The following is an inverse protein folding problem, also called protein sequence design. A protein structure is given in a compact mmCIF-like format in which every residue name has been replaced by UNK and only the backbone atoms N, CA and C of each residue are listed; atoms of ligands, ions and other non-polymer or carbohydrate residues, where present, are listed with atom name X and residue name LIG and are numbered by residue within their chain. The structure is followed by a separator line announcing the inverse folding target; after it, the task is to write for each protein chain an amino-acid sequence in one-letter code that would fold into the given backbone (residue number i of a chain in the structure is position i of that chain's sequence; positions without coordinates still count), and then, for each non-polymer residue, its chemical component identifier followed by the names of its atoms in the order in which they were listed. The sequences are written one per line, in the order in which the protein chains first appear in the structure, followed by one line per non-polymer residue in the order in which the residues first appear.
data_IF_210042074057
#
_entry.id   IF_210042074057
#
_cell.length_a   1.000
_cell.length_b   1.000
_cell.length_c   1.000
_cell.angle_alpha   90.00
_cell.angle_beta   90.00
_cell.angle_gamma   90.00
#
_symmetry.space_group_name_H-M   'P 1'
#
loop_
_entity.id
_entity.type
_entity.pdbx_description
1 polymer ?
#
# COMPACT_ATOMS: atom_id res chain seq x y z
N UNK A 1 68.71 18.78 8.07
CA UNK A 1 67.77 19.76 7.22
C UNK A 1 66.85 18.63 7.37
N UNK A 2 65.40 19.16 7.82
CA UNK A 2 64.41 18.39 7.80
C UNK A 2 63.23 19.17 6.76
N UNK A 3 62.98 18.39 5.39
CA UNK A 3 61.91 19.03 4.99
C UNK A 3 60.43 18.60 5.30
N UNK A 4 59.63 19.64 5.94
CA UNK A 4 58.04 19.32 5.75
C UNK A 4 57.43 19.66 4.22
N UNK A 5 57.19 18.67 4.00
CA UNK A 5 56.22 18.91 2.84
C UNK A 5 54.96 19.20 3.15
N UNK A 6 54.36 20.48 3.30
CA UNK A 6 52.95 20.79 3.19
C UNK A 6 52.03 20.37 2.15
N UNK A 7 51.70 19.01 2.64
CA UNK A 7 50.16 19.49 1.54
C UNK A 7 48.70 19.92 1.88
N UNK A 8 48.98 20.70 1.09
CA UNK A 8 47.23 21.39 0.51
C UNK A 8 46.61 21.19 -0.24
N UNK A 9 45.45 20.15 0.60
CA UNK A 9 44.06 20.08 0.30
C UNK A 9 43.54 20.89 0.02
N UNK A 10 43.49 21.05 -1.25
CA UNK A 10 42.10 22.10 -2.01
C UNK A 10 40.90 21.47 -1.72
N UNK A 11 40.46 21.57 -0.98
CA UNK A 11 38.57 21.47 -0.86
C UNK A 11 37.67 21.76 -1.34
N UNK A 12 37.56 21.27 -2.95
CA UNK A 12 36.59 21.73 -4.15
C UNK A 12 34.88 21.91 -3.08
N UNK A 13 34.88 22.72 -2.47
CA UNK A 13 33.16 21.89 -2.92
C UNK A 13 32.56 22.56 -3.83
N UNK A 14 32.34 21.11 -4.79
CA UNK A 14 31.49 21.07 -5.64
C UNK A 14 30.28 21.13 -4.93
N UNK A 15 29.39 22.64 -4.40
CA UNK A 15 28.17 22.80 -4.34
C UNK A 15 27.48 22.03 -5.61
N UNK A 16 27.09 20.89 -5.99
CA UNK A 16 25.80 20.54 -6.76
C UNK A 16 24.42 21.05 -6.84
N UNK A 17 24.54 22.26 -7.33
CA UNK A 17 22.93 22.85 -7.30
C UNK A 17 22.15 22.00 -8.00
N UNK A 18 21.27 20.57 -7.06
CA UNK A 18 20.61 20.25 -7.92
C UNK A 18 19.24 20.67 -8.25
N UNK A 19 18.99 20.87 -9.37
CA UNK A 19 18.55 21.98 -9.74
C UNK A 19 17.02 20.94 -10.14
N UNK A 20 16.30 21.07 -8.88
CA UNK A 20 15.18 20.63 -8.62
C UNK A 20 14.26 21.36 -9.51
N UNK A 21 14.28 21.32 -10.42
CA UNK A 21 13.24 22.28 -11.38
C UNK A 21 11.81 21.95 -10.95
N UNK A 22 11.09 22.08 -9.94
CA UNK A 22 9.85 21.78 -9.36
C UNK A 22 8.89 21.73 -10.85
N UNK A 23 8.45 20.84 -11.39
CA UNK A 23 7.46 21.13 -12.18
C UNK A 23 6.19 20.97 -12.01
N UNK A 24 6.47 22.43 -11.60
CA UNK A 24 4.75 22.85 -11.57
C UNK A 24 4.26 22.57 -12.61
N UNK A 25 2.84 21.60 -12.19
CA UNK A 25 1.58 21.50 -13.35
C UNK A 25 1.39 22.98 -13.95
N UNK A 26 0.89 23.32 -15.02
CA UNK A 26 0.19 24.60 -15.21
C UNK A 26 -0.97 24.77 -14.38
N UNK A 27 -0.79 26.03 -13.51
CA UNK A 27 -1.88 26.15 -12.77
C UNK A 27 -3.10 26.50 -13.12
N UNK A 28 -3.47 26.43 -14.22
CA UNK A 28 -4.63 27.34 -15.13
C UNK A 28 -4.77 26.32 -15.88
N UNK A 29 -4.78 24.98 -16.41
CA UNK A 29 -5.19 23.79 -17.04
C UNK A 29 -5.88 22.87 -15.68
N UNK A 30 -7.00 23.06 -15.88
CA UNK A 30 -8.37 22.36 -14.87
C UNK A 30 -7.91 20.39 -16.25
N UNK A 31 -7.49 19.36 -15.42
CA UNK A 31 -7.53 18.16 -15.90
C UNK A 31 -8.81 18.14 -16.25
N UNK A 32 -9.48 17.96 -17.02
CA UNK A 32 -10.87 17.42 -17.08
C UNK A 32 -10.80 15.79 -16.94
N UNK A 33 -11.16 15.08 -15.65
CA UNK A 33 -10.79 13.95 -15.47
C UNK A 33 -12.27 13.29 -15.17
N UNK A 34 -12.58 12.02 -15.87
CA UNK A 34 -14.68 11.30 -15.60
C UNK A 34 -14.25 10.88 -14.25
N UNK A 35 -13.76 11.54 -12.99
CA UNK A 35 -13.53 10.85 -11.88
C UNK A 35 -14.48 11.40 -10.92
N UNK A 36 -15.12 11.26 -9.94
CA UNK A 36 -15.67 11.73 -8.74
C UNK A 36 -14.61 12.58 -7.68
N UNK A 37 -13.68 12.25 -7.74
CA UNK A 37 -12.40 12.51 -6.95
C UNK A 37 -10.72 11.95 -7.64
N UNK A 38 -9.97 12.66 -7.22
CA UNK A 38 -8.31 12.26 -7.23
C UNK A 38 -7.50 12.97 -7.21
N UNK A 39 -6.36 12.14 -7.35
CA UNK A 39 -5.29 13.19 -6.20
C UNK A 39 -4.11 13.01 -7.33
N UNK A 40 -2.90 13.60 -7.12
CA UNK A 40 -1.55 13.35 -7.75
C UNK A 40 -0.69 14.18 -6.29
N UNK A 41 0.38 13.01 -5.90
CA UNK A 41 1.00 12.97 -4.58
C UNK A 41 2.13 12.91 -5.41
N UNK A 42 3.38 13.39 -4.59
CA UNK A 42 4.77 13.14 -4.84
C UNK A 42 5.12 12.06 -4.29
N UNK A 43 5.60 11.25 -4.52
CA UNK A 43 6.28 9.91 -3.94
C UNK A 43 7.32 10.33 -2.67
N UNK A 44 8.41 10.96 -3.07
CA UNK A 44 9.37 11.25 -2.11
C UNK A 44 8.51 12.10 -1.00
N UNK A 45 8.31 13.31 -1.19
CA UNK A 45 7.99 14.35 -0.24
C UNK A 45 6.75 13.82 0.37
N UNK A 46 5.59 13.65 -0.10
CA UNK A 46 4.54 13.36 0.01
C UNK A 46 3.37 14.50 -0.18
N UNK A 47 4.06 15.35 -1.17
CA UNK A 47 3.57 17.03 -1.62
C UNK A 47 2.21 16.58 -2.17
N UNK A 48 1.12 17.30 -1.84
CA UNK A 48 -0.08 17.01 -3.35
C UNK A 48 0.25 18.27 -4.17
N UNK A 49 0.76 17.51 -5.01
CA UNK A 49 0.39 17.77 -6.66
C UNK A 49 -0.78 18.75 -7.27
N UNK A 50 -1.89 18.01 -7.24
CA UNK A 50 -3.07 18.45 -7.74
C UNK A 50 -4.42 17.42 -7.36
N UNK A 51 -5.09 18.10 -6.97
CA UNK A 51 -6.47 17.38 -6.56
C UNK A 51 -7.65 17.70 -6.84
N UNK A 52 -8.43 16.89 -7.11
CA UNK A 52 -9.97 17.28 -6.79
C UNK A 52 -11.20 16.39 -5.64
N UNK A 53 -11.64 17.07 -4.81
CA UNK A 53 -12.19 16.30 -3.94
C UNK A 53 -11.89 15.12 -3.17
N UNK A 54 -10.72 15.66 -3.21
CA UNK A 54 -10.06 14.21 -2.47
C UNK A 54 -10.26 13.82 -1.01
N UNK A 55 -11.03 15.12 -0.42
CA UNK A 55 -11.33 14.30 1.10
C UNK A 55 -13.28 13.74 1.02
N UNK A 56 -13.45 13.74 -0.26
CA UNK A 56 -14.73 13.01 -0.56
C UNK A 56 -15.05 11.35 -0.22
N UNK A 57 -15.61 10.99 0.72
CA UNK A 57 -15.93 9.59 1.18
C UNK A 57 -16.45 9.24 0.14
N UNK A 58 -15.61 8.11 -0.47
CA UNK A 58 -16.58 7.18 -1.30
C UNK A 58 -16.07 5.11 -1.08
N UNK A 59 -16.44 4.52 -1.66
CA UNK A 59 -16.17 3.29 -1.79
C UNK A 59 -14.85 3.01 -2.76
N UNK A 60 -14.01 2.01 -1.55
CA UNK A 60 -12.16 1.88 -1.96
C UNK A 60 -12.91 0.57 -3.64
N UNK A 61 -13.82 -0.44 -3.20
CA UNK A 61 -13.72 -1.58 -4.02
C UNK A 61 -12.60 -1.96 -3.50
N UNK A 62 -11.90 -3.26 -4.75
CA UNK A 62 -10.56 -3.78 -4.34
C UNK A 62 -9.44 -2.79 -4.12
N UNK A 63 -9.70 -1.89 -3.81
CA UNK A 63 -8.19 -1.01 -3.25
C UNK A 63 -8.22 -1.01 -2.04
N UNK A 64 -9.28 -1.30 -1.07
CA UNK A 64 -8.90 -1.65 0.15
C UNK A 64 -7.92 -3.03 0.27
N UNK A 65 -7.69 -3.82 -0.54
CA UNK A 65 -6.72 -5.21 -0.51
C UNK A 65 -5.17 -4.59 -0.37
N UNK A 66 -5.02 -3.47 -1.14
CA UNK A 66 -3.92 -2.34 -0.66
C UNK A 66 -3.37 -2.36 1.60
N UNK A 67 -4.00 -2.04 1.96
CA UNK A 67 -4.12 -2.02 3.25
C UNK A 67 -3.87 -2.97 3.55
N UNK A 68 -4.71 -4.79 3.04
CA UNK A 68 -3.82 -5.87 3.92
C UNK A 68 -2.43 -6.57 3.05
N UNK A 69 -2.15 -6.07 1.59
CA UNK A 69 -0.95 -6.48 1.50
C UNK A 69 0.19 -5.25 2.25
N UNK A 70 -0.26 -4.38 2.42
CA UNK A 70 0.97 -3.49 3.66
C UNK A 70 0.75 -4.23 4.66
N UNK A 71 0.05 -4.58 5.47
CA UNK A 71 -0.04 -5.57 6.79
C UNK A 71 0.70 -6.85 6.44
N UNK A 72 0.61 -7.58 5.52
CA UNK A 72 1.39 -8.46 4.95
C UNK A 72 2.84 -8.17 5.20
N UNK A 73 3.24 -7.01 4.15
CA UNK A 73 4.60 -7.14 3.81
C UNK A 73 5.03 -6.46 5.58
N UNK A 74 4.36 -5.85 6.29
CA UNK A 74 5.09 -5.38 7.70
C UNK A 74 5.45 -6.38 8.56
N UNK A 75 4.54 -7.50 8.06
CA UNK A 75 4.27 -8.64 9.14
C UNK A 75 5.78 -9.53 8.66
N UNK A 76 6.26 -9.45 7.39
CA UNK A 76 7.19 -10.31 6.83
C UNK A 76 8.38 -8.94 7.24
N UNK A 77 8.28 -7.65 7.13
CA UNK A 77 9.57 -6.94 7.72
C UNK A 77 10.11 -6.94 8.89
N UNK A 78 8.56 -7.49 9.63
CA UNK A 78 9.17 -8.07 11.29
C UNK A 78 9.37 -9.33 11.77
N UNK A 79 9.74 -10.07 10.71
CA UNK A 79 9.88 -11.59 10.50
C UNK A 79 8.99 -12.40 11.39
N UNK A 80 7.69 -12.16 11.15
CA UNK A 80 6.35 -12.79 12.02
C UNK A 80 6.11 -13.87 10.89
N UNK A 81 6.15 -13.20 9.36
CA UNK A 81 5.64 -14.36 8.23
C UNK A 81 6.70 -14.17 7.44
N UNK A 82 6.78 -15.49 6.41
CA UNK A 82 8.16 -15.79 5.41
C UNK A 82 7.13 -15.37 4.12
N UNK A 83 7.67 -15.30 3.17
CA UNK A 83 7.14 -15.83 1.77
C UNK A 83 6.95 -17.22 1.35
N UNK A 84 7.90 -17.95 2.10
CA UNK A 84 7.35 -19.29 1.99
C UNK A 84 6.52 -20.01 2.55
N UNK A 85 6.39 -19.65 4.06
CA UNK A 85 5.27 -20.02 4.86
C UNK A 85 4.49 -20.54 4.19
N UNK A 86 3.57 -21.37 4.82
CA UNK A 86 1.96 -22.18 4.13
C UNK A 86 0.77 -21.63 4.89
N UNK A 87 0.10 -21.29 4.15
CA UNK A 87 -1.11 -21.08 4.34
C UNK A 87 -2.06 -21.55 3.56
N UNK A 88 -3.62 -22.26 4.50
CA UNK A 88 -4.50 -23.17 4.42
C UNK A 88 -5.62 -22.48 4.20
N UNK A 89 -6.41 -22.90 2.92
CA UNK A 89 -7.73 -21.93 3.11
C UNK A 89 -8.53 -22.84 4.27
N UNK A 90 -9.20 -21.49 4.77
CA UNK A 90 -10.69 -21.33 5.64
C UNK A 90 -11.65 -21.56 4.68
N UNK A 91 -12.37 -22.12 5.35
CA UNK A 91 -14.32 -22.63 5.22
C UNK A 91 -14.44 -20.91 4.29
N UNK A 92 -13.76 -19.33 5.55
CA UNK A 92 -14.05 -18.38 5.26
C UNK A 92 -13.38 -18.05 4.43
N UNK A 93 -12.51 -18.21 4.66
CA UNK A 93 -11.32 -18.26 2.74
C UNK A 93 -11.91 -18.39 1.56
N UNK A 94 -12.53 -19.61 1.86
CA UNK A 94 -12.71 -20.48 0.59
C UNK A 94 -14.48 -20.12 -0.05
N UNK A 95 -15.46 -19.45 0.81
CA UNK A 95 -16.25 -19.17 0.67
C UNK A 95 -16.62 -17.53 0.05
N UNK A 96 -15.54 -16.82 -0.14
CA UNK A 96 -15.81 -15.99 -0.70
C UNK A 96 -16.20 -15.50 -2.18
N UNK A 97 -16.65 -14.67 -2.71
CA UNK A 97 -17.26 -14.16 -3.93
C UNK A 97 -16.32 -13.53 -4.17
N UNK A 98 -17.04 -13.06 -5.77
CA UNK A 98 -16.33 -12.14 -6.80
C UNK A 98 -14.56 -12.45 -7.29
N UNK A 99 -13.97 -11.81 -7.27
CA UNK A 99 -13.06 -12.54 -8.17
C UNK A 99 -11.78 -13.01 -6.74
N UNK A 100 -11.55 -14.31 -6.96
CA UNK A 100 -11.13 -15.23 -6.07
C UNK A 100 -10.11 -15.98 -7.24
N UNK A 101 -9.16 -17.21 -6.83
CA UNK A 101 -8.44 -17.95 -7.69
C UNK A 101 -9.10 -19.68 -7.10
N UNK A 102 -10.12 -19.81 -6.74
CA UNK A 102 -10.99 -20.69 -6.29
C UNK A 102 -10.26 -21.99 -4.68
N UNK A 103 -9.76 -20.70 -4.04
CA UNK A 103 -8.73 -21.98 -3.21
C UNK A 103 -9.44 -22.04 -2.23
N UNK A 104 -9.52 -23.79 -2.27
CA UNK A 104 -10.41 -25.07 -1.70
C UNK A 104 -10.31 -25.11 0.11
N UNK A 105 -11.29 -25.06 0.73
CA UNK A 105 -11.26 -25.40 2.21
C UNK A 105 -9.64 -26.62 2.57
N UNK A 106 -8.61 -25.97 3.39
CA UNK A 106 -7.29 -26.82 3.51
C UNK A 106 -6.75 -27.21 2.40
N UNK A 107 -6.72 -26.40 1.50
CA UNK A 107 -5.67 -26.15 0.20
C UNK A 107 -4.70 -25.42 0.55
N UNK A 108 -3.07 -25.79 0.51
CA UNK A 108 -2.48 -25.16 0.62
C UNK A 108 -1.40 -24.25 -0.45
N UNK A 109 -1.32 -23.18 -0.23
CA UNK A 109 -0.71 -22.28 -1.08
C UNK A 109 0.57 -21.38 -0.33
N UNK A 110 1.59 -20.67 -0.60
CA UNK A 110 2.43 -20.33 -0.05
C UNK A 110 2.00 -18.80 -0.16
N UNK A 111 2.94 -17.76 1.19
CA UNK A 111 2.60 -16.69 1.40
C UNK A 111 2.91 -15.82 -0.24
N UNK A 112 3.94 -16.41 -0.97
CA UNK A 112 4.50 -15.75 -2.00
C UNK A 112 3.06 -15.75 -3.00
N UNK A 113 2.43 -16.69 -3.24
CA UNK A 113 1.74 -17.00 -4.41
C UNK A 113 0.15 -16.46 -4.04
N UNK A 114 -0.50 -16.42 -2.92
CA UNK A 114 -1.57 -15.77 -2.39
C UNK A 114 -1.46 -14.47 -2.30
N UNK A 115 -0.05 -13.55 -2.20
CA UNK A 115 0.13 -12.49 -2.37
C UNK A 115 -0.23 -11.79 -3.54
N UNK A 116 0.63 -12.65 -4.57
CA UNK A 116 1.09 -12.89 -5.93
C UNK A 116 -0.81 -12.64 -6.80
N UNK A 117 -1.55 -13.30 -6.09
CA UNK A 117 -2.93 -13.73 -6.32
C UNK A 117 -3.70 -12.41 -5.99
N UNK A 118 -3.62 -11.63 -4.98
CA UNK A 118 -4.20 -10.46 -4.47
C UNK A 118 -3.21 -9.17 -5.45
N UNK A 119 -2.34 -8.93 -5.74
CA UNK A 119 -1.90 -8.33 -6.46
C UNK A 119 -2.26 -8.16 -8.20
N UNK A 120 -2.13 -9.31 -8.81
CA UNK A 120 -2.22 -9.39 -10.13
C UNK A 120 -4.04 -9.57 -10.16
N UNK A 121 -4.94 -10.38 -9.68
CA UNK A 121 -5.94 -11.22 -9.84
C UNK A 121 -6.69 -10.49 -8.78
N UNK A 122 -6.40 -9.56 -8.04
CA UNK A 122 -7.01 -8.90 -6.98
C UNK A 122 -8.22 -10.22 -6.32
N UNK A 123 -7.56 -11.52 -5.96
CA UNK A 123 -8.73 -12.35 -5.48
C UNK A 123 -8.93 -12.12 -4.08
N UNK A 124 -10.47 -12.33 -3.81
CA UNK A 124 -10.77 -11.88 -2.31
C UNK A 124 -10.59 -13.27 -1.25
N UNK A 125 -10.81 -14.52 -1.69
CA UNK A 125 -10.11 -15.63 -0.87
C UNK A 125 -8.54 -15.63 -0.90
N UNK A 126 -7.45 -14.90 -1.26
CA UNK A 126 -6.18 -15.14 -1.06
C UNK A 126 -6.01 -13.97 -0.10
N UNK A 127 -6.97 -12.67 0.00
CA UNK A 127 -6.27 -11.86 0.61
C UNK A 127 -7.25 -12.25 2.21
N UNK A 128 -8.08 -12.90 2.43
CA UNK A 128 -9.15 -12.67 3.49
C UNK A 128 -7.97 -14.03 4.06
N UNK A 129 -7.21 -15.39 3.09
CA UNK A 129 -6.76 -16.54 3.99
C UNK A 129 -5.05 -15.93 4.08
N UNK A 130 -4.42 -14.63 3.71
CA UNK A 130 -3.41 -13.76 3.96
C UNK A 130 -3.84 -13.05 5.59
N UNK A 131 -5.34 -12.36 5.21
CA UNK A 131 -5.36 -11.54 6.43
C UNK A 131 -5.48 -12.61 8.28
N UNK A 132 -6.00 -13.80 7.47
CA UNK A 132 -6.43 -14.75 8.70
C UNK A 132 -5.06 -15.39 9.41
N UNK A 133 -3.87 -15.51 8.35
CA UNK A 133 -2.70 -16.00 8.43
C UNK A 133 -1.71 -14.93 9.49
N UNK A 134 -1.89 -13.96 8.79
CA UNK A 134 -1.38 -12.35 9.76
C UNK A 134 -1.74 -12.36 10.91
N UNK A 135 -3.40 -12.48 11.84
CA UNK A 135 -3.94 -11.91 12.90
C UNK A 135 -4.45 -13.32 13.71
N UNK A 136 -4.76 -14.48 13.02
CA UNK A 136 -5.44 -15.80 13.54
C UNK A 136 -6.96 -15.55 12.66
N UNK A 137 -7.38 -14.39 12.53
CA UNK A 137 -8.83 -14.30 12.16
C UNK A 137 -9.00 -13.26 11.34
N UNK A 138 -10.67 -13.21 10.66
CA UNK A 138 -10.54 -12.15 9.93
C UNK A 138 -11.23 -11.12 10.48
N UNK A 139 -11.46 -10.78 11.65
CA UNK A 139 -12.07 -10.02 12.49
C UNK A 139 -11.20 -8.70 12.85
N UNK A 140 -10.00 -9.46 13.25
CA UNK A 140 -8.76 -9.32 13.95
C UNK A 140 -7.95 -8.73 12.69
N UNK A 141 -8.20 -9.17 11.65
CA UNK A 141 -7.52 -8.80 10.67
C UNK A 141 -8.18 -7.14 9.96
N UNK A 142 -9.42 -7.50 10.15
CA UNK A 142 -10.20 -5.74 10.29
C UNK A 142 -9.47 -4.93 11.17
N UNK A 143 -9.79 -5.27 12.08
CA UNK A 143 -9.36 -4.14 13.07
C UNK A 143 -8.34 -4.07 12.70
N UNK A 144 -6.81 -4.59 12.59
CA UNK A 144 -5.75 -4.09 12.16
C UNK A 144 -5.31 -3.51 11.46
N UNK A 145 -6.47 -3.35 10.28
CA UNK A 145 -6.60 -2.52 8.85
C UNK A 145 -6.64 -1.22 9.45
N UNK A 146 -7.85 -1.25 10.35
CA UNK A 146 -8.73 0.24 11.26
C UNK A 146 -7.77 0.81 11.89
N UNK A 147 -6.67 0.10 12.46
CA UNK A 147 -5.60 0.97 13.37
C UNK A 147 -4.41 1.33 12.82
N UNK A 148 -4.02 0.33 11.45
CA UNK A 148 -3.37 0.92 10.85
C UNK A 148 -3.77 1.92 10.02
N UNK A 149 -4.71 2.13 9.79
CA UNK A 149 -5.11 3.63 9.21
C UNK A 149 -4.88 4.97 9.97
N UNK A 150 -5.45 4.41 11.25
CA UNK A 150 -5.52 5.25 12.26
C UNK A 150 -3.78 5.81 12.35
N UNK A 151 -2.91 4.99 12.37
CA UNK A 151 -1.30 5.18 12.33
C UNK A 151 -0.39 5.97 11.33
N UNK A 152 -1.48 5.80 10.05
CA UNK A 152 -1.02 6.42 8.85
C UNK A 152 -1.79 7.85 8.59
N UNK A 153 -2.54 8.40 9.21
CA UNK A 153 -3.69 9.46 9.66
C UNK A 153 -4.23 9.69 8.73
N UNK A 154 -5.10 8.14 7.94
CA UNK A 154 -6.41 8.32 6.93
C UNK A 154 -7.60 8.47 7.68
N UNK A 155 -7.55 9.83 7.94
CA UNK A 155 -8.90 9.73 9.13
C UNK A 155 -10.01 9.85 8.50
N UNK A 156 -10.35 9.88 7.44
CA UNK A 156 -11.35 9.88 6.83
C UNK A 156 -11.90 8.21 6.09
N UNK A 157 -10.64 7.46 6.68
CA UNK A 157 -11.27 5.54 6.04
C UNK A 157 -11.37 5.25 7.56
N UNK A 158 -12.40 3.95 7.09
CA UNK A 158 -12.58 2.52 7.74
C UNK A 158 -13.33 1.57 6.65
N UNK A 159 -12.24 0.36 7.17
CA UNK A 159 -12.85 -0.62 6.92
C UNK A 159 -13.81 -2.03 7.56
N UNK A 160 -14.49 -2.33 6.66
CA UNK A 160 -15.60 -3.46 7.54
C UNK A 160 -15.02 -4.38 6.99
N UNK A 161 -14.45 -4.56 6.13
CA UNK A 161 -13.89 -6.15 5.16
C UNK A 161 -12.41 -6.15 4.38
N UNK A 162 -11.74 -7.20 4.56
CA UNK A 162 -10.56 -7.44 3.54
C UNK A 162 -10.48 -7.28 2.23
N UNK A 163 -11.93 -7.51 1.29
CA UNK A 163 -11.85 -7.00 -0.14
C UNK A 163 -12.18 -5.99 -0.69
N UNK A 164 -13.09 -5.16 -0.03
CA UNK A 164 -13.70 -4.33 -0.31
C UNK A 164 -15.72 -4.26 -1.06
N UNK A 165 -15.52 -5.22 -0.24
CA UNK A 165 -16.95 -5.85 -1.25
C UNK A 165 -17.85 -4.51 -0.09
N UNK A 166 -19.24 -3.76 -0.92
CA UNK A 166 -19.90 -2.71 -0.46
C UNK A 166 -20.24 -2.96 1.00
N UNK A 167 -20.63 -2.00 1.36
CA UNK A 167 -20.68 -2.02 2.86
C UNK A 167 -21.15 -0.36 3.46
N UNK A 168 -22.12 0.54 4.00
CA UNK A 168 -22.33 1.78 4.01
C UNK A 168 -21.61 2.38 4.90
N UNK A 169 -20.85 1.45 5.77
CA UNK A 169 -19.42 2.15 6.69
C UNK A 169 -17.90 1.91 6.25
N UNK A 170 -17.90 1.26 4.93
CA UNK A 170 -16.62 0.86 4.22
C UNK A 170 -16.41 2.52 3.86
N UNK A 171 -16.01 2.99 3.63
CA UNK A 171 -15.41 4.36 3.40
C UNK A 171 -13.84 4.59 3.17
N UNK A 172 -13.21 5.39 2.03
CA UNK A 172 -12.20 6.11 1.67
C UNK A 172 -12.13 7.29 1.43
N UNK A 173 -11.23 7.78 1.15
CA UNK A 173 -10.77 9.10 0.38
C UNK A 173 -9.59 9.10 -0.56
N UNK A 174 -9.67 9.83 -1.47
CA UNK A 174 -8.47 9.81 -2.38
C UNK A 174 -6.93 10.13 -1.61
N UNK A 175 -6.94 11.11 -1.09
CA UNK A 175 -6.22 11.50 0.29
C UNK A 175 -5.95 9.98 0.68
N UNK A 176 -6.48 9.72 1.64
CA UNK A 176 -5.76 8.64 2.46
C UNK A 176 -5.49 7.23 1.59
N UNK A 177 -6.03 7.16 0.25
CA UNK A 177 -5.34 6.05 -0.86
C UNK A 177 -4.52 6.52 -1.19
N UNK A 178 -3.97 7.67 -1.36
CA UNK A 178 -2.70 8.49 -1.43
C UNK A 178 -1.74 8.06 -0.61
N UNK A 179 -2.16 8.09 0.78
CA UNK A 179 -1.14 7.79 1.99
C UNK A 179 -1.31 6.49 1.76
N UNK A 180 -1.74 5.70 1.48
CA UNK A 180 -1.55 4.03 1.71
C UNK A 180 -0.84 3.72 0.45
N UNK A 181 -1.14 4.01 -0.49
CA UNK A 181 -0.28 3.82 -1.59
C UNK A 181 1.47 4.54 -1.45
N UNK A 182 1.59 5.67 -1.12
CA UNK A 182 3.17 5.79 -0.67
C UNK A 182 3.60 4.93 -0.17
N UNK A 183 2.73 4.45 1.24
CA UNK A 183 3.51 3.44 2.36
C UNK A 183 3.89 2.00 1.90
N UNK A 184 3.08 1.65 1.33
CA UNK A 184 2.77 0.51 0.47
C UNK A 184 3.95 0.57 -0.68
N UNK A 185 4.48 1.29 -1.78
CA UNK A 185 5.48 1.46 -2.29
C UNK A 185 6.66 1.53 -1.82
N UNK A 186 6.78 2.08 -0.20
CA UNK A 186 7.95 1.81 0.04
C UNK A 186 8.50 0.47 0.58
N UNK A 187 7.72 -0.63 0.20
CA UNK A 187 8.70 -2.02 0.49
C UNK A 187 9.02 -2.10 -1.42
N UNK A 188 8.98 -1.11 -1.97
CA UNK A 188 10.06 -1.26 -2.93
C UNK A 188 9.75 -2.47 -3.94
N UNK A 189 10.80 -3.39 -4.10
CA UNK A 189 11.10 -4.60 -5.19
C UNK A 189 9.91 -6.01 -4.71
N UNK A 190 9.74 -5.91 -3.76
CA UNK A 190 8.34 -6.61 -2.85
C UNK A 190 7.32 -6.38 -3.16
N UNK A 191 6.97 -5.27 -3.82
CA UNK A 191 5.57 -4.85 -4.69
C UNK A 191 4.89 -4.34 -6.04
N UNK A 192 6.69 -4.04 -6.56
CA UNK A 192 6.32 -3.81 -7.71
C UNK A 192 7.13 -5.10 -8.75
N UNK A 193 7.46 -6.31 -8.42
CA UNK A 193 7.78 -7.25 -8.42
C UNK A 193 6.79 -8.18 -9.99
N UNK A 194 5.61 -7.38 -9.26
CA UNK A 194 4.40 -7.97 -9.91
C UNK A 194 3.59 -7.41 -11.27
#
# INVERSE_FOLDING_TARGET
MKFILILFVLLFNLSIKTDTQKYKLPQNEELKLNSKSHILMDFDSGEILYSHNEEEKLYPASMTKMMGMLLVLEAIDENRLNWNDIVEGSETSSSMGGTQIFLAPNEKMSVDDLFKAVAINSANDAIVALGEKVSGNIDSFIDLMNKKAKELNMVNTNFKNATGFDNEEHYTTAKDMAILARNLLKHGEDVLRY
#
